data_IF_776023682953
#
_entry.id   IF_776023682953
#
_cell.length_a   1.000
_cell.length_b   1.000
_cell.length_c   1.000
_cell.angle_alpha   90.00
_cell.angle_beta   90.00
_cell.angle_gamma   90.00
#
_symmetry.space_group_name_H-M   'P 1'
#
loop_
_entity.id
_entity.type
_entity.pdbx_description
1 polymer ?
#
# COMPACT_ATOMS: atom_id res chain seq x y z
N UNK A 1 -1.60 23.34 24.16
CA UNK A 1 -0.93 23.31 22.59
C UNK A 1 -0.14 21.66 22.82
N UNK A 2 -0.17 21.47 23.59
CA UNK A 2 0.90 19.83 23.67
C UNK A 2 -0.37 19.10 23.26
N UNK A 3 -1.52 19.04 22.71
CA UNK A 3 -2.04 17.67 22.61
C UNK A 3 -2.50 17.57 21.32
N UNK A 4 -2.34 18.62 20.43
CA UNK A 4 -1.96 18.36 18.70
C UNK A 4 -0.55 17.53 18.86
N UNK A 5 0.31 18.18 19.15
CA UNK A 5 1.82 17.37 18.52
C UNK A 5 1.67 15.60 19.61
N UNK A 6 0.82 15.26 20.80
CA UNK A 6 1.10 14.10 21.42
C UNK A 6 -0.16 13.47 20.29
N UNK A 7 -0.96 13.55 19.80
CA UNK A 7 -1.80 13.02 18.72
C UNK A 7 -1.33 12.65 17.80
N UNK A 8 -0.55 13.24 17.23
CA UNK A 8 0.16 13.12 15.65
C UNK A 8 1.57 11.95 15.97
N UNK A 9 2.10 12.34 17.08
CA UNK A 9 3.16 11.17 17.75
C UNK A 9 2.48 10.02 17.66
N UNK A 10 1.73 9.84 18.47
CA UNK A 10 0.43 8.54 19.07
C UNK A 10 0.10 8.03 17.70
N UNK A 11 -0.37 8.23 16.93
CA UNK A 11 -0.74 7.60 15.50
C UNK A 11 0.22 7.48 14.52
N UNK A 12 1.39 7.52 14.56
CA UNK A 12 2.96 7.59 13.86
C UNK A 12 2.98 6.15 14.60
N UNK A 13 3.10 6.04 15.93
CA UNK A 13 3.41 4.98 16.60
C UNK A 13 2.34 3.52 16.52
N UNK A 14 1.18 3.84 16.35
CA UNK A 14 0.64 3.06 16.00
C UNK A 14 0.21 1.70 14.75
N UNK A 15 0.92 2.29 13.58
CA UNK A 15 1.00 1.72 12.54
C UNK A 15 1.41 0.44 12.18
N UNK A 16 1.07 -0.35 11.90
CA UNK A 16 1.43 -1.82 11.38
C UNK A 16 1.16 -2.02 9.87
N UNK A 17 2.52 -2.59 9.10
CA UNK A 17 2.58 -2.90 8.00
C UNK A 17 2.31 -4.54 7.59
N UNK A 18 1.24 -4.91 6.46
CA UNK A 18 1.56 -6.27 6.01
C UNK A 18 1.70 -6.07 4.26
N UNK A 19 2.04 -7.14 3.94
CA UNK A 19 2.50 -7.37 2.59
C UNK A 19 1.47 -8.71 2.41
N UNK A 20 0.97 -8.19 0.88
CA UNK A 20 -0.51 -9.24 0.60
C UNK A 20 0.09 -9.96 -0.97
N UNK A 21 -0.01 -10.78 -0.81
CA UNK A 21 0.29 -11.80 -2.30
C UNK A 21 -1.32 -11.74 -2.92
N UNK A 22 -1.07 -11.59 -3.60
CA UNK A 22 -2.25 -11.83 -5.11
C UNK A 22 -2.13 -11.05 -6.22
N UNK A 23 -2.73 -12.43 -7.13
CA UNK A 23 -2.34 -11.95 -8.05
C UNK A 23 -3.44 -11.77 -9.15
N UNK A 24 -4.43 -11.00 -8.85
CA UNK A 24 -5.45 -10.48 -9.34
C UNK A 24 -5.07 -8.87 -9.35
N UNK A 25 -5.73 -7.90 -10.07
CA UNK A 25 -5.19 -6.78 -10.38
C UNK A 25 -5.72 -5.89 -9.13
N UNK A 26 -5.58 -4.48 -9.21
CA UNK A 26 -5.65 -3.94 -7.56
C UNK A 26 -6.91 -3.29 -7.35
N UNK A 27 -7.45 -2.86 -8.16
CA UNK A 27 -9.24 -2.73 -8.47
C UNK A 27 -10.28 -4.06 -7.86
N UNK A 28 -9.56 -5.18 -8.72
CA UNK A 28 -10.32 -6.25 -8.20
C UNK A 28 -10.07 -7.01 -6.74
N UNK A 29 -8.61 -6.79 -6.42
CA UNK A 29 -8.45 -6.20 -4.32
C UNK A 29 -9.10 -5.89 -3.56
N UNK A 30 -9.40 -4.51 -4.14
CA UNK A 30 -9.99 -3.47 -3.35
C UNK A 30 -11.45 -4.00 -3.03
N UNK A 31 -11.98 -4.52 -4.71
CA UNK A 31 -13.33 -4.75 -4.67
C UNK A 31 -13.62 -5.38 -3.53
N UNK A 32 -12.49 -6.45 -3.33
CA UNK A 32 -13.21 -7.95 -2.36
C UNK A 32 -12.56 -7.31 -0.99
N UNK A 33 -11.74 -6.56 -0.89
CA UNK A 33 -12.03 -6.03 0.51
C UNK A 33 -12.69 -5.39 1.31
N UNK A 34 -13.64 -4.46 0.39
CA UNK A 34 -14.84 -3.75 0.94
C UNK A 34 -16.19 -4.47 0.68
N UNK A 35 -16.32 -5.55 -0.30
CA UNK A 35 -17.12 -6.65 0.34
C UNK A 35 -17.25 -7.36 1.54
N UNK A 36 -15.76 -7.69 1.57
CA UNK A 36 -15.21 -8.67 2.71
C UNK A 36 -15.61 -8.35 3.82
N UNK A 37 -14.48 -7.19 4.20
CA UNK A 37 -14.92 -6.33 5.42
C UNK A 37 -15.84 -4.92 5.52
N UNK A 38 -16.33 -4.67 5.14
CA UNK A 38 -17.88 -4.30 4.65
C UNK A 38 -17.20 -2.43 5.07
N UNK A 39 -16.05 -2.02 4.02
CA UNK A 39 -15.28 -0.99 3.93
C UNK A 39 -15.80 0.01 2.55
N UNK A 40 -15.30 0.99 2.33
CA UNK A 40 -14.97 1.89 1.64
C UNK A 40 -14.14 2.54 1.01
N UNK A 41 -13.21 1.49 1.12
CA UNK A 41 -11.79 2.15 0.56
C UNK A 41 -11.92 2.89 -0.85
N UNK A 42 -11.24 4.30 -1.07
CA UNK A 42 -11.32 5.32 -2.42
C UNK A 42 -9.74 5.09 -2.24
N UNK A 43 -10.14 5.40 -3.70
CA UNK A 43 -8.34 5.77 -4.33
C UNK A 43 -8.08 7.16 -4.02
N UNK A 44 -7.04 7.46 -3.58
CA UNK A 44 -6.41 8.63 -2.70
C UNK A 44 -6.58 9.33 -4.67
N UNK A 45 -6.61 10.68 -3.99
CA UNK A 45 -6.53 11.79 -5.56
C UNK A 45 -5.51 11.90 -6.32
N UNK A 46 -4.50 12.10 -5.24
CA UNK A 46 -2.96 11.67 -6.66
C UNK A 46 -2.68 10.29 -5.92
N UNK A 47 -0.98 9.89 -7.60
CA UNK A 47 -0.64 8.58 -6.50
C UNK A 47 1.06 9.02 -5.95
N UNK A 48 1.27 8.12 -5.57
CA UNK A 48 2.50 8.34 -4.74
C UNK A 48 3.72 7.93 -6.52
N UNK A 49 4.23 9.68 -6.54
CA UNK A 49 4.76 9.59 -7.99
C UNK A 49 6.51 9.35 -7.44
N UNK A 50 7.64 8.85 -8.09
CA UNK A 50 8.86 9.51 -7.97
C UNK A 50 9.50 9.95 -9.25
N UNK A 51 10.15 11.30 -8.87
CA UNK A 51 10.52 12.26 -9.83
C UNK A 51 11.94 11.47 -10.61
N UNK A 52 12.41 10.18 -9.84
CA UNK A 52 13.97 9.74 -10.61
C UNK A 52 13.42 8.76 -11.46
N UNK A 53 12.87 8.06 -11.38
CA UNK A 53 12.13 7.01 -12.15
C UNK A 53 11.05 6.84 -13.04
N UNK A 54 9.98 7.96 -12.71
CA UNK A 54 9.25 8.60 -13.33
C UNK A 54 8.04 6.95 -12.79
N UNK A 55 8.35 6.23 -11.86
CA UNK A 55 7.30 5.41 -11.27
C UNK A 55 6.30 6.09 -10.46
N UNK A 56 5.12 5.33 -11.00
CA UNK A 56 3.97 5.49 -10.11
C UNK A 56 2.99 4.85 -9.30
N UNK A 57 2.69 5.17 -7.91
CA UNK A 57 1.95 3.97 -7.47
C UNK A 57 0.49 3.87 -6.96
N UNK A 58 -0.30 3.51 -7.52
CA UNK A 58 -1.60 3.80 -6.86
C UNK A 58 -1.91 3.42 -5.55
N UNK A 59 -2.76 3.69 -5.00
CA UNK A 59 -3.58 4.10 -3.14
C UNK A 59 -4.67 4.09 -2.97
N UNK A 60 -5.24 3.35 -2.01
CA UNK A 60 -6.58 3.31 -2.02
C UNK A 60 -6.82 3.40 -0.22
N UNK A 61 -7.10 4.37 0.62
CA UNK A 61 -7.88 5.04 1.60
C UNK A 61 -9.02 4.60 2.43
N UNK A 62 -8.85 4.67 3.60
CA UNK A 62 -10.44 4.48 4.16
C UNK A 62 -10.10 4.87 5.64
N UNK A 63 -10.69 5.82 6.16
CA UNK A 63 -10.66 6.09 7.60
C UNK A 63 -11.88 6.55 8.32
N UNK A 64 -11.85 5.32 9.39
CA UNK A 64 -13.86 5.60 10.47
C UNK A 64 -13.00 6.24 11.40
N UNK A 65 -13.29 7.77 11.56
CA UNK A 65 -13.05 8.93 12.91
C UNK A 65 -14.20 8.70 13.70
N UNK A 66 -14.72 7.51 14.07
CA UNK A 66 -15.72 7.61 15.21
C UNK A 66 -15.23 6.45 15.97
N UNK A 67 -14.86 5.48 15.27
CA UNK A 67 -14.27 4.01 16.25
C UNK A 67 -12.18 4.15 16.11
N UNK A 68 -11.92 5.08 15.01
CA UNK A 68 -10.73 5.73 15.06
C UNK A 68 -8.99 5.00 14.43
N UNK A 69 -9.90 4.31 13.24
CA UNK A 69 -9.16 3.36 12.64
C UNK A 69 -8.98 3.80 11.41
N UNK A 70 -7.84 3.84 10.75
CA UNK A 70 -7.28 3.94 9.39
C UNK A 70 -6.48 2.83 8.30
N UNK A 71 -7.02 2.13 7.19
CA UNK A 71 -6.20 1.44 6.52
C UNK A 71 -5.70 2.29 4.96
N UNK A 72 -4.36 2.23 4.55
CA UNK A 72 -4.48 1.99 3.20
C UNK A 72 -3.31 1.03 2.69
N UNK A 73 -4.11 0.91 1.17
CA UNK A 73 -3.50 0.09 0.34
C UNK A 73 -2.82 0.68 -0.75
N UNK A 74 -1.37 0.09 -0.99
CA UNK A 74 -0.71 0.47 -2.16
C UNK A 74 -0.17 -0.79 -2.65
N UNK A 75 -0.22 -0.52 -4.11
CA UNK A 75 0.09 -1.55 -5.30
C UNK A 75 1.88 -1.09 -4.64
N UNK A 76 2.94 -2.42 -4.73
CA UNK A 76 4.45 -2.64 -4.77
C UNK A 76 5.21 -2.45 -5.71
N UNK A 77 4.04 -2.43 -7.32
CA UNK A 77 4.95 -3.07 -8.40
C UNK A 77 4.16 -1.62 -9.14
N UNK A 78 5.28 -1.03 -9.63
CA UNK A 78 4.70 0.00 -10.96
C UNK A 78 6.00 -0.39 -12.11
N UNK A 79 5.14 -0.70 -13.04
CA UNK A 79 5.12 -0.58 -14.60
C UNK A 79 6.06 0.56 -15.16
N UNK A 80 6.70 1.12 -15.34
CA UNK A 80 7.57 2.46 -16.43
C UNK A 80 8.10 2.21 -17.36
N UNK A 81 7.64 2.84 -18.29
CA UNK A 81 8.27 2.29 -19.75
C UNK A 81 9.25 3.46 -19.89
N UNK A 82 9.97 2.90 -19.66
CA UNK A 82 11.88 4.00 -20.05
C UNK A 82 12.17 4.18 -21.47
N UNK A 83 11.27 5.14 -22.40
CA UNK A 83 11.74 5.40 -23.43
C UNK A 83 13.37 5.64 -23.16
N UNK A 84 13.95 4.74 -24.11
CA UNK A 84 15.24 5.19 -24.42
C UNK A 84 15.52 5.54 -25.90
N UNK A 85 15.94 6.91 -25.55
CA UNK A 85 15.87 7.68 -26.64
C UNK A 85 17.11 7.51 -28.05
N UNK A 86 18.23 6.23 -27.05
CA UNK A 86 19.28 6.19 -28.34
C UNK A 86 19.25 5.05 -28.95
N UNK A 87 18.25 4.21 -29.02
CA UNK A 87 18.17 3.00 -29.65
C UNK A 87 16.67 3.24 -30.61
N UNK A 88 17.41 3.32 -31.90
CA UNK A 88 15.86 2.82 -32.67
C UNK A 88 15.72 1.59 -32.88
N UNK A 89 15.82 0.91 -31.60
CA UNK A 89 15.21 -0.27 -31.77
C UNK A 89 13.55 -0.66 -31.85
N UNK A 90 13.20 -1.47 -33.09
CA UNK A 90 11.81 -2.11 -33.08
C UNK A 90 11.19 -2.11 -32.11
N UNK A 91 12.00 -2.66 -31.01
CA UNK A 91 11.53 -2.87 -29.51
C UNK A 91 11.98 -1.63 -28.51
N UNK A 92 11.47 -0.18 -28.99
CA UNK A 92 12.09 -0.09 -27.94
C UNK A 92 11.79 0.90 -26.71
N UNK A 93 11.10 0.05 -26.00
CA UNK A 93 10.55 0.53 -24.80
C UNK A 93 10.84 -1.01 -24.57
N UNK A 94 11.82 -0.63 -22.98
CA UNK A 94 12.67 -1.28 -22.01
C UNK A 94 11.17 -1.37 -20.77
N UNK A 95 10.56 -2.22 -20.70
CA UNK A 95 9.61 -2.07 -19.24
C UNK A 95 10.23 -2.48 -18.04
N UNK A 96 10.30 -1.56 -16.99
CA UNK A 96 11.34 -2.18 -15.69
C UNK A 96 10.24 -2.12 -15.02
N UNK A 97 10.35 -3.18 -13.95
CA UNK A 97 9.11 -2.92 -12.79
C UNK A 97 10.03 -2.33 -11.77
N UNK A 98 9.45 -1.02 -11.08
CA UNK A 98 9.75 -0.47 -10.05
C UNK A 98 9.01 -0.65 -8.71
N UNK A 99 9.95 -0.97 -7.66
CA UNK A 99 9.25 -1.51 -6.28
C UNK A 99 9.32 -0.20 -5.26
N UNK A 100 7.73 0.00 -4.76
CA UNK A 100 7.26 0.84 -3.90
C UNK A 100 8.74 0.48 -2.64
N UNK A 101 8.70 -0.72 -2.35
CA UNK A 101 9.26 -0.97 -0.82
C UNK A 101 10.50 -2.17 -1.47
N UNK A 102 11.53 -1.81 -1.93
CA UNK A 102 12.19 -2.80 -2.65
C UNK A 102 12.98 -3.87 -1.48
N UNK A 103 12.88 -3.37 -0.70
CA UNK A 103 13.43 -4.65 0.92
C UNK A 103 12.27 -5.79 0.84
N UNK A 104 11.26 -5.97 0.61
CA UNK A 104 10.14 -6.82 0.08
C UNK A 104 10.40 -7.81 -0.78
N UNK A 105 10.81 -7.07 -1.92
CA UNK A 105 10.89 -8.15 -3.36
C UNK A 105 9.78 -8.15 -3.83
N UNK A 106 9.37 -9.43 -3.93
CA UNK A 106 7.76 -9.76 -5.17
C UNK A 106 6.37 -9.91 -4.24
N UNK A 107 6.70 -9.00 -3.16
CA UNK A 107 4.92 -8.33 -2.72
C UNK A 107 4.60 -7.56 -3.88
N UNK A 108 3.22 -8.15 -3.85
CA UNK A 108 2.38 -7.24 -4.49
C UNK A 108 1.59 -6.17 -3.68
N UNK A 109 1.40 -6.53 -2.71
CA UNK A 109 0.52 -5.11 -2.84
C UNK A 109 0.88 -4.80 -0.87
N UNK A 110 0.64 -3.67 -0.10
CA UNK A 110 1.41 -3.30 1.02
C UNK A 110 0.15 -2.85 1.89
N UNK A 111 -0.38 -3.39 2.61
CA UNK A 111 -1.36 -2.89 3.55
C UNK A 111 -0.88 -1.76 5.17
N UNK A 112 -1.57 -1.00 4.99
CA UNK A 112 -0.95 0.27 6.37
C UNK A 112 -2.28 -0.14 6.88
N UNK A 113 -2.11 -0.45 8.42
CA UNK A 113 -3.11 -0.05 9.46
C UNK A 113 -2.76 0.81 10.33
N UNK A 114 -3.68 1.62 10.96
CA UNK A 114 -3.64 2.21 11.78
C UNK A 114 -4.65 2.36 13.32
N UNK A 115 -4.74 1.97 14.36
CA UNK A 115 -5.45 1.82 15.30
C UNK A 115 -5.83 0.46 15.82
N UNK A 116 -6.78 0.14 16.81
CA UNK A 116 -6.49 -0.45 17.58
C UNK A 116 -6.31 -1.91 16.75
N UNK A 117 -5.40 -2.75 17.66
CA UNK A 117 -5.22 -3.72 17.47
C UNK A 117 -6.31 -5.30 17.09
N UNK A 118 -7.02 -5.02 18.14
CA UNK A 118 -8.46 -6.34 17.99
C UNK A 118 -9.13 -5.71 17.08
N UNK A 119 -9.23 -4.84 16.39
CA UNK A 119 -10.03 -4.41 15.21
C UNK A 119 -9.50 -5.17 14.11
N UNK A 120 -8.12 -4.64 13.92
CA UNK A 120 -7.81 -5.52 12.85
C UNK A 120 -7.24 -7.13 12.89
N UNK A 121 -7.16 -7.38 14.19
CA UNK A 121 -7.31 -9.03 14.14
C UNK A 121 -8.87 -9.60 13.63
N UNK A 122 -9.76 -8.94 13.17
CA UNK A 122 -11.47 -9.08 13.31
C UNK A 122 -11.02 -9.60 11.30
N UNK A 123 -10.57 -8.00 11.01
CA UNK A 123 -9.84 -7.82 9.31
C UNK A 123 -9.01 -9.26 8.76
N UNK A 124 -7.79 -9.02 9.62
CA UNK A 124 -7.43 -10.06 9.45
C UNK A 124 -7.92 -11.94 8.83
N UNK A 125 -8.64 -11.91 10.00
CA UNK A 125 -9.64 -12.97 9.88
C UNK A 125 -10.05 -13.41 8.33
N UNK A 126 -10.92 -12.33 8.16
CA UNK A 126 -11.43 -12.09 7.14
C UNK A 126 -10.80 -11.77 6.01
N UNK A 127 -9.83 -11.15 5.96
CA UNK A 127 -9.12 -11.23 4.53
C UNK A 127 -8.42 -12.47 4.34
N UNK A 128 -7.88 -13.04 5.29
CA UNK A 128 -7.31 -14.75 5.23
C UNK A 128 -8.51 -15.64 4.68
N UNK A 129 -9.81 -15.38 4.46
CA UNK A 129 -11.00 -16.22 4.08
C UNK A 129 -11.00 -15.74 2.55
N UNK A 130 -10.75 -14.89 1.96
CA UNK A 130 -10.91 -14.72 0.70
C UNK A 130 -9.90 -15.17 -0.37
N UNK A 131 -10.09 -16.12 -0.97
CA UNK A 131 -9.48 -17.02 -2.02
C UNK A 131 -8.64 -16.64 -3.14
N UNK A 132 -9.00 -15.49 -3.15
CA UNK A 132 -7.99 -14.67 -3.75
C UNK A 132 -6.65 -14.48 -3.84
N UNK A 133 -6.49 -14.03 -2.08
CA UNK A 133 -5.36 -13.84 -1.78
C UNK A 133 -4.66 -15.09 -1.26
N UNK A 134 -3.87 -15.16 -1.90
CA UNK A 134 -2.65 -16.26 -1.84
C UNK A 134 -1.78 -16.13 -0.33
N UNK A 135 -1.55 -14.91 0.30
CA UNK A 135 -0.73 -14.93 1.39
C UNK A 135 -1.08 -13.42 1.84
N UNK A 136 -1.17 -13.15 3.28
CA UNK A 136 -1.16 -11.56 4.17
C UNK A 136 -0.09 -12.37 5.15
N UNK A 137 1.08 -11.40 5.56
CA UNK A 137 1.52 -11.23 6.50
C UNK A 137 2.34 -10.17 7.11
N UNK A 138 2.61 -10.15 8.52
CA UNK A 138 2.59 -8.97 9.24
C UNK A 138 4.40 -8.47 8.56
N UNK A 139 4.36 -7.19 8.79
CA UNK A 139 5.87 -6.92 8.10
C UNK A 139 6.57 -6.54 9.34
N UNK A 140 7.89 -6.88 10.02
CA UNK A 140 8.61 -6.31 11.36
C UNK A 140 8.82 -4.97 10.35
N UNK A 141 8.64 -3.98 11.19
CA UNK A 141 9.27 -2.34 11.54
C UNK A 141 10.87 -2.54 11.36
N UNK A 142 11.32 -3.23 11.91
CA UNK A 142 12.77 -3.25 11.38
C UNK A 142 13.27 -3.72 9.71
N UNK A 143 12.51 -4.40 9.02
CA UNK A 143 12.53 -4.79 7.78
C UNK A 143 12.00 -3.73 6.57
N UNK A 144 11.02 -2.75 7.59
CA UNK A 144 11.03 -1.05 6.42
C UNK A 144 11.54 -0.37 6.46
N UNK A 145 12.86 -0.57 5.84
CA UNK A 145 13.77 0.85 5.37
C UNK A 145 13.33 1.92 4.08
N UNK A 146 12.15 1.24 3.86
CA UNK A 146 11.88 2.65 2.85
C UNK A 146 10.63 3.03 3.03
N UNK A 147 10.06 2.99 4.42
CA UNK A 147 8.41 3.04 4.60
C UNK A 147 7.97 4.96 4.88
N UNK A 148 9.12 5.75 4.63
CA UNK A 148 8.82 7.33 3.79
C UNK A 148 8.16 7.26 2.48
N UNK A 149 8.51 6.10 1.70
CA UNK A 149 8.01 6.07 0.46
C UNK A 149 6.53 5.86 0.39
N UNK A 150 5.87 5.37 1.60
CA UNK A 150 4.65 5.58 1.82
C UNK A 150 3.55 6.93 2.46
N UNK A 151 4.49 7.38 2.21
CA UNK A 151 3.60 8.81 2.75
C UNK A 151 3.46 9.77 1.47
N UNK A 152 2.49 10.42 1.66
CA UNK A 152 1.96 11.42 0.28
C UNK A 152 2.75 13.06 1.16
N UNK A 153 3.21 13.27 0.20
CA UNK A 153 4.24 14.51 0.28
C UNK A 153 2.85 15.50 -0.18
N UNK A 154 2.30 15.90 0.62
CA UNK A 154 1.22 17.48 0.55
C UNK A 154 1.69 18.75 0.29
#
# INVERSE_FOLDING_TARGET
MSNHILKHLDFEKSSNYFAILCGEEFYLLILLLNTSLGLSLKRTREDLTFAETNASFMAYEYEDKKIGYSLSIFNNVSKSVTKNNQNNTLFGSDIKDFLLLPELGSVDYILKYSGDGAIFARFLTEIKSISEIVSIYEIPEKKLKSKENLIFEH
#
